data_IF_898931476288
#
_entry.id   IF_898931476288
#
_cell.length_a   1.000
_cell.length_b   1.000
_cell.length_c   1.000
_cell.angle_alpha   90.00
_cell.angle_beta   90.00
_cell.angle_gamma   90.00
#
_symmetry.space_group_name_H-M   'P 1'
#
loop_
_entity.id
_entity.type
_entity.pdbx_description
1 polymer ?
#
# COMPACT_ATOMS: atom_id res chain seq x y z
N UNK A 1 25.80 34.82 9.15
CA UNK A 1 25.19 36.09 9.08
C UNK A 1 24.32 35.73 7.45
N UNK A 2 24.84 35.39 6.43
CA UNK A 2 24.56 35.10 5.30
C UNK A 2 23.38 33.89 4.95
N UNK A 3 23.81 32.76 6.27
CA UNK A 3 23.71 31.03 6.14
C UNK A 3 21.75 31.53 6.65
N UNK A 4 21.97 32.15 7.60
CA UNK A 4 20.99 32.39 8.50
C UNK A 4 19.90 33.22 7.65
N UNK A 5 20.11 34.63 6.39
CA UNK A 5 19.49 35.28 5.64
C UNK A 5 18.68 33.67 4.40
N UNK A 6 19.73 33.24 3.92
CA UNK A 6 19.24 32.16 2.77
C UNK A 6 18.26 30.97 3.66
N UNK A 7 18.08 30.50 4.89
CA UNK A 7 17.58 29.61 5.56
C UNK A 7 15.70 30.01 5.93
N UNK A 8 15.79 31.89 5.93
CA UNK A 8 14.73 32.49 6.14
C UNK A 8 14.34 32.47 4.94
N UNK A 9 14.87 32.92 3.86
CA UNK A 9 14.43 33.01 2.26
C UNK A 9 13.97 31.69 1.88
N UNK A 10 14.70 30.50 1.65
CA UNK A 10 13.74 29.15 1.96
C UNK A 10 12.65 28.83 2.84
N UNK A 11 12.65 28.82 3.82
CA UNK A 11 11.74 28.79 4.68
C UNK A 11 10.26 29.58 4.41
N UNK A 12 10.19 31.07 3.80
CA UNK A 12 9.40 31.88 3.57
C UNK A 12 9.02 31.29 2.14
N UNK A 13 10.04 30.75 1.34
CA UNK A 13 9.35 30.37 -0.13
C UNK A 13 8.36 29.25 0.05
N UNK A 14 9.33 27.98 0.61
CA UNK A 14 8.41 26.92 1.16
C UNK A 14 6.86 26.87 1.52
N UNK A 15 6.94 28.24 2.54
CA UNK A 15 5.70 28.64 2.96
C UNK A 15 4.84 29.13 2.16
N UNK A 16 5.27 29.56 0.72
CA UNK A 16 4.28 30.77 -0.15
C UNK A 16 3.67 29.37 -0.95
N UNK A 17 4.87 28.93 -1.09
CA UNK A 17 4.29 27.31 -1.92
C UNK A 17 3.59 26.79 -1.23
N UNK A 18 3.54 26.20 -0.31
CA UNK A 18 2.66 25.52 0.39
C UNK A 18 1.40 25.91 0.60
N UNK A 19 1.59 27.53 1.12
CA UNK A 19 0.21 28.08 0.75
C UNK A 19 -0.61 28.48 -0.40
N UNK A 20 0.02 28.64 -1.22
CA UNK A 20 -0.05 28.69 -2.82
C UNK A 20 -0.93 27.03 -3.48
N UNK A 21 -0.01 26.06 -3.28
CA UNK A 21 -0.61 24.67 -3.06
C UNK A 21 -2.08 24.38 -2.48
N UNK A 22 -2.33 24.98 -1.34
CA UNK A 22 -3.41 24.94 -0.14
C UNK A 22 -4.42 25.73 -0.60
N UNK A 23 -4.01 27.00 -1.18
CA UNK A 23 -5.16 27.76 -2.45
C UNK A 23 -5.99 27.19 -3.15
N UNK A 24 -5.06 26.69 -4.32
CA UNK A 24 -5.29 26.30 -5.52
C UNK A 24 -5.76 24.99 -5.44
N UNK A 25 -5.77 23.99 -4.21
CA UNK A 25 -6.08 22.88 -3.76
C UNK A 25 -7.81 22.77 -3.28
N UNK A 26 -7.61 24.28 -2.53
CA UNK A 26 -8.85 24.71 -2.03
C UNK A 26 -9.76 25.37 -3.17
N UNK A 27 -9.29 26.09 -4.08
CA UNK A 27 -9.89 26.58 -5.24
C UNK A 27 -10.59 25.52 -6.21
N UNK A 28 -9.86 24.72 -6.38
CA UNK A 28 -10.06 23.67 -7.73
C UNK A 28 -10.99 22.30 -6.35
N UNK A 29 -11.04 22.20 -5.30
CA UNK A 29 -12.08 21.75 -4.35
C UNK A 29 -13.48 22.67 -4.41
N UNK A 30 -13.33 24.02 -4.35
CA UNK A 30 -14.36 24.69 -4.58
C UNK A 30 -14.98 25.04 -5.62
N UNK A 31 -14.40 24.75 -7.02
CA UNK A 31 -14.59 24.41 -8.09
C UNK A 31 -15.32 23.21 -8.42
N UNK A 32 -14.49 22.00 -7.69
CA UNK A 32 -15.43 20.95 -7.75
C UNK A 32 -16.81 21.01 -7.35
N UNK A 33 -16.69 21.87 -5.90
CA UNK A 33 -18.17 21.74 -5.08
C UNK A 33 -19.39 22.66 -5.95
N UNK A 34 -18.76 23.82 -6.90
CA UNK A 34 -20.05 25.05 -6.95
C UNK A 34 -19.64 25.01 -8.09
N UNK A 35 -18.87 24.83 -8.59
CA UNK A 35 -18.72 25.13 -10.21
C UNK A 35 -19.99 24.68 -10.91
N UNK A 36 -20.36 25.65 -12.41
CA UNK A 36 -21.72 25.51 -12.96
C UNK A 36 -21.87 24.44 -14.16
N UNK A 37 -20.68 24.16 -14.45
CA UNK A 37 -20.56 23.01 -15.43
C UNK A 37 -21.04 21.93 -14.95
N UNK A 38 -22.45 21.58 -15.82
CA UNK A 38 -23.08 20.02 -15.72
C UNK A 38 -22.22 18.85 -16.45
N UNK A 39 -20.67 18.86 -16.62
CA UNK A 39 -19.94 18.00 -17.14
C UNK A 39 -20.61 16.62 -16.53
N UNK A 40 -20.43 15.09 -17.13
CA UNK A 40 -20.60 13.62 -16.79
C UNK A 40 -19.63 13.62 -16.36
N UNK A 41 -18.20 13.70 -16.48
CA UNK A 41 -16.72 13.71 -15.55
C UNK A 41 -16.68 14.37 -14.39
N UNK A 42 -17.04 15.61 -14.05
CA UNK A 42 -17.12 16.52 -12.85
C UNK A 42 -18.25 16.25 -11.52
N UNK A 43 -19.96 15.35 -12.53
CA UNK A 43 -20.50 14.52 -11.27
C UNK A 43 -19.88 13.39 -10.90
N UNK A 44 -19.39 13.25 -11.43
CA UNK A 44 -18.61 11.52 -11.20
C UNK A 44 -17.86 12.06 -9.99
N UNK A 45 -16.68 13.03 -10.40
CA UNK A 45 -15.64 13.21 -9.44
C UNK A 45 -16.46 14.28 -8.48
N UNK A 46 -17.47 14.72 -7.98
CA UNK A 46 -18.30 15.37 -7.09
C UNK A 46 -19.11 14.48 -6.42
N UNK A 47 -19.30 12.90 -6.91
CA UNK A 47 -20.06 11.75 -6.17
C UNK A 47 -18.76 11.14 -5.35
N UNK A 48 -17.58 10.87 -5.94
CA UNK A 48 -16.62 10.44 -5.26
C UNK A 48 -16.10 10.71 -3.91
N UNK A 49 -16.15 12.70 -4.62
CA UNK A 49 -15.84 13.16 -2.69
C UNK A 49 -17.16 13.21 -1.92
N UNK A 50 -18.02 13.28 -2.57
CA UNK A 50 -19.22 12.90 -1.84
C UNK A 50 -19.01 11.63 -0.76
N UNK A 51 -18.59 10.74 -1.70
CA UNK A 51 -18.54 9.02 -0.93
C UNK A 51 -17.29 8.83 -0.18
N UNK A 52 -15.99 9.52 -0.57
CA UNK A 52 -15.14 9.80 0.30
C UNK A 52 -15.24 10.43 1.65
N UNK A 53 -16.19 11.81 1.86
CA UNK A 53 -16.30 12.56 2.87
C UNK A 53 -16.80 11.73 3.77
N UNK A 54 -18.09 10.77 3.57
CA UNK A 54 -18.73 9.98 4.65
C UNK A 54 -17.88 8.93 4.67
N UNK A 55 -16.92 8.24 4.44
CA UNK A 55 -15.74 7.76 4.58
C UNK A 55 -14.67 8.18 5.82
N UNK A 56 -13.93 9.36 5.17
CA UNK A 56 -13.50 10.04 6.53
C UNK A 56 -13.73 10.40 7.84
N UNK A 57 -15.27 10.79 8.11
CA UNK A 57 -15.97 10.34 9.47
C UNK A 57 -15.96 9.01 10.17
N UNK A 58 -15.78 7.79 9.45
CA UNK A 58 -15.65 6.38 10.28
C UNK A 58 -13.53 6.54 9.90
N UNK A 59 -13.23 6.48 9.37
CA UNK A 59 -11.63 6.03 9.31
C UNK A 59 -10.91 7.10 8.67
N UNK A 60 -9.75 7.10 9.08
CA UNK A 60 -8.56 8.42 8.35
C UNK A 60 -8.41 8.01 7.21
N UNK A 61 -8.07 8.37 5.87
CA UNK A 61 -7.46 8.19 4.84
C UNK A 61 -6.48 7.22 5.15
N UNK A 62 -5.13 7.57 6.10
CA UNK A 62 -3.93 6.76 6.32
C UNK A 62 -4.16 5.34 6.80
N UNK A 63 -5.33 5.58 7.05
CA UNK A 63 -5.34 3.72 8.06
C UNK A 63 -6.55 2.51 7.26
N UNK A 64 -6.80 3.22 5.94
CA UNK A 64 -7.39 2.32 5.27
C UNK A 64 -6.70 2.03 3.72
N UNK A 65 -6.73 0.84 3.21
CA UNK A 65 -6.84 0.45 1.64
C UNK A 65 -8.24 1.46 0.48
N UNK A 66 -7.74 1.49 -0.50
CA UNK A 66 -8.68 2.36 -1.44
C UNK A 66 -9.16 1.48 -2.34
N UNK A 67 -10.41 1.86 -2.57
CA UNK A 67 -11.23 1.24 -3.88
C UNK A 67 -11.32 2.10 -4.62
N UNK A 68 -10.28 2.00 -5.64
CA UNK A 68 -9.78 2.29 -7.15
C UNK A 68 -10.58 2.51 -8.37
N UNK A 69 -12.22 3.09 -7.73
CA UNK A 69 -13.00 2.62 -9.39
C UNK A 69 -13.86 3.70 -9.08
N UNK A 70 -14.27 4.78 -10.39
CA UNK A 70 -15.23 5.61 -10.39
C UNK A 70 -16.28 4.83 -10.83
N UNK A 71 -16.76 3.82 -11.54
CA UNK A 71 -17.98 3.50 -12.37
C UNK A 71 -18.74 2.74 -11.00
N UNK A 72 -18.53 3.05 -9.60
CA UNK A 72 -19.58 2.98 -8.47
C UNK A 72 -20.45 4.25 -8.62
N UNK A 73 -19.43 5.45 -8.55
CA UNK A 73 -20.44 6.56 -8.51
C UNK A 73 -20.61 6.94 -10.23
N UNK A 74 -20.39 6.59 -10.63
CA UNK A 74 -20.76 6.34 -11.85
C UNK A 74 -22.35 5.62 -12.46
N UNK A 75 -22.72 4.50 -11.90
CA UNK A 75 -23.70 3.78 -11.46
C UNK A 75 -24.58 4.35 -10.43
N UNK A 76 -23.89 4.64 -9.37
CA UNK A 76 -25.41 5.66 -8.47
C UNK A 76 -25.85 6.44 -9.22
N UNK A 77 -24.75 7.45 -10.07
CA UNK A 77 -25.82 8.25 -10.70
C UNK A 77 -26.68 8.20 -11.62
N UNK A 78 -26.02 7.24 -12.58
CA UNK A 78 -26.33 7.10 -14.07
C UNK A 78 -27.71 5.87 -14.15
N UNK A 79 -26.86 4.63 -13.51
CA UNK A 79 -27.68 3.32 -13.41
C UNK A 79 -28.06 2.86 -12.73
N UNK A 80 -28.93 3.78 -11.45
CA UNK A 80 -29.63 3.22 -10.69
C UNK A 80 -29.06 2.54 -9.44
N UNK A 81 -27.99 2.52 -9.34
CA UNK A 81 -27.06 1.92 -7.98
C UNK A 81 -27.48 2.37 -6.71
N UNK A 82 -28.12 1.48 -5.67
CA UNK A 82 -28.29 2.11 -4.47
C UNK A 82 -27.53 1.02 -3.33
N UNK A 83 -26.97 2.10 -2.80
CA UNK A 83 -26.02 1.64 -1.27
C UNK A 83 -26.90 0.72 -0.16
N UNK A 84 -26.87 -0.25 -0.06
CA UNK A 84 -27.26 -1.13 0.98
C UNK A 84 -26.32 -0.87 2.09
N UNK A 85 -27.19 -0.92 3.59
CA UNK A 85 -26.61 -1.65 4.90
C UNK A 85 -25.85 -2.76 4.78
N UNK A 86 -25.50 -3.36 5.46
CA UNK A 86 -24.51 -4.97 5.72
C UNK A 86 -26.51 -5.60 5.43
N UNK A 87 -26.04 -6.66 5.18
CA UNK A 87 -27.37 -8.15 5.09
C UNK A 87 -27.58 -8.78 6.35
N UNK A 88 -28.55 -8.61 6.55
CA UNK A 88 -29.09 -9.55 8.24
C UNK A 88 -29.37 -10.52 8.07
N UNK A 89 -30.00 -11.18 7.00
CA UNK A 89 -30.62 -12.66 6.53
C UNK A 89 -31.65 -12.52 4.98
N UNK A 90 -31.31 -13.45 4.53
CA UNK A 90 -31.95 -14.31 3.32
C UNK A 90 -32.79 -14.52 3.78
N UNK A 91 -33.92 -14.38 2.89
CA UNK A 91 -35.06 -15.24 2.41
C UNK A 91 -35.45 -15.68 0.96
N UNK A 92 -36.28 -16.40 1.04
CA UNK A 92 -36.40 -17.38 -0.38
C UNK A 92 -36.44 -16.13 -1.82
N UNK A 93 -36.96 -15.12 -1.72
CA UNK A 93 -36.47 -14.08 -2.65
C UNK A 93 -36.95 -12.97 -2.36
N UNK A 94 -36.06 -12.72 -1.01
CA UNK A 94 -35.67 -11.55 -0.76
C UNK A 94 -34.49 -11.19 0.57
N UNK A 95 -33.88 -9.71 0.64
CA UNK A 95 -32.94 -9.33 1.38
C UNK A 95 -33.46 -9.00 2.75
N UNK A 96 -33.18 -9.13 3.91
CA UNK A 96 -33.73 -8.10 5.37
C UNK A 96 -32.30 -7.60 5.61
N UNK A 97 -32.18 -5.93 5.49
CA UNK A 97 -30.87 -5.35 5.93
C UNK A 97 -30.94 -4.93 7.35
N UNK A 98 -29.92 -4.65 7.86
CA UNK A 98 -29.42 -4.21 9.64
C UNK A 98 -30.55 -3.36 10.13
N UNK A 99 -30.82 -2.31 8.97
CA UNK A 99 -31.62 -1.24 9.54
C UNK A 99 -33.25 -1.98 9.66
N UNK A 100 -33.43 -3.21 9.13
CA UNK A 100 -35.23 -3.53 8.85
C UNK A 100 -35.40 -4.02 7.65
N UNK A 101 -35.13 -3.02 6.50
CA UNK A 101 -35.62 -2.89 5.04
C UNK A 101 -35.68 -3.87 4.82
N UNK A 102 -36.23 -4.22 3.74
CA UNK A 102 -36.97 -5.41 2.58
C UNK A 102 -36.82 -5.26 1.57
N UNK A 103 -35.91 -5.93 0.86
CA UNK A 103 -36.16 -6.08 -0.58
C UNK A 103 -36.48 -7.76 -1.68
N UNK A 104 -36.75 -7.42 -2.52
CA UNK A 104 -36.92 -8.49 -3.63
C UNK A 104 -35.65 -8.54 -4.73
N UNK A 105 -34.98 -9.31 -4.54
CA UNK A 105 -33.82 -9.39 -5.77
C UNK A 105 -33.95 -10.84 -6.34
N UNK A 106 -33.88 -10.36 -7.46
CA UNK A 106 -33.30 -12.09 -8.45
C UNK A 106 -32.09 -12.76 -8.41
N UNK A 107 -30.89 -12.27 -8.34
CA UNK A 107 -29.57 -12.79 -8.06
C UNK A 107 -28.81 -12.02 -7.06
N UNK A 108 -27.79 -12.67 -6.17
CA UNK A 108 -26.88 -12.35 -5.27
C UNK A 108 -25.39 -12.59 -5.94
N UNK A 109 -24.95 -11.54 -6.06
CA UNK A 109 -23.40 -11.57 -6.74
C UNK A 109 -22.02 -11.17 -5.24
N UNK A 110 -21.48 -12.81 -4.85
CA UNK A 110 -21.17 -12.45 -3.81
C UNK A 110 -19.42 -12.20 -3.94
N UNK A 111 -19.05 -10.95 -4.01
CA UNK A 111 -18.22 -10.36 -4.05
C UNK A 111 -17.22 -10.16 -3.08
N UNK A 112 -17.51 -10.85 -1.77
CA UNK A 112 -16.68 -11.00 -0.42
C UNK A 112 -15.24 -11.39 -0.26
N UNK A 113 -14.66 -11.87 -1.01
CA UNK A 113 -12.79 -11.66 -1.18
C UNK A 113 -12.46 -13.56 -1.67
N UNK A 114 -11.21 -13.25 -1.40
CA UNK A 114 -10.66 -15.03 -1.52
C UNK A 114 -10.00 -15.34 -0.17
N UNK A 115 -10.03 -16.87 -0.30
CA UNK A 115 -8.78 -17.41 1.05
C UNK A 115 -7.65 -17.70 0.40
N UNK A 116 -6.71 -17.46 1.33
CA UNK A 116 -5.27 -18.45 0.74
C UNK A 116 -5.31 -20.14 1.08
N UNK A 117 -5.06 -21.20 0.25
CA UNK A 117 -4.74 -22.13 0.58
C UNK A 117 -3.55 -22.91 -0.56
N UNK A 118 -2.71 -23.85 0.34
CA UNK A 118 -1.98 -23.76 -0.28
C UNK A 118 -1.64 -25.90 -0.21
N UNK A 119 -2.82 -26.45 -1.06
CA UNK A 119 -2.72 -28.08 -0.41
C UNK A 119 -1.97 -28.89 -1.51
N UNK A 120 -1.19 -28.24 -2.08
CA UNK A 120 -0.23 -28.50 -2.29
C UNK A 120 0.84 -29.06 -1.56
N UNK A 121 1.13 -28.41 -0.63
CA UNK A 121 1.91 -28.73 0.76
C UNK A 121 1.82 -30.17 1.21
N UNK A 122 0.28 -30.12 1.42
CA UNK A 122 0.16 -31.80 1.85
C UNK A 122 0.36 -32.54 1.47
N UNK A 123 0.79 -32.51 0.75
CA UNK A 123 1.25 -33.45 -0.38
C UNK A 123 2.84 -33.79 -0.14
N UNK A 124 3.87 -32.85 0.59
CA UNK A 124 4.94 -32.96 0.55
C UNK A 124 5.47 -33.91 1.38
N UNK A 125 6.04 -35.60 1.07
CA UNK A 125 6.47 -36.05 2.36
C UNK A 125 5.53 -35.76 3.59
N UNK A 126 4.61 -35.71 3.63
CA UNK A 126 3.94 -36.33 4.81
C UNK A 126 4.54 -34.85 5.94
N UNK A 127 4.80 -33.75 5.88
CA UNK A 127 5.50 -33.25 6.64
C UNK A 127 4.81 -32.43 7.06
N UNK A 128 4.74 -32.47 8.62
CA UNK A 128 3.99 -31.68 9.62
C UNK A 128 3.68 -30.56 9.64
N UNK A 129 5.24 -29.62 9.97
CA UNK A 129 5.50 -28.49 9.46
C UNK A 129 4.80 -27.77 8.53
N UNK A 130 5.02 -28.56 7.19
CA UNK A 130 4.54 -27.82 5.55
C UNK A 130 2.86 -27.65 5.47
N UNK A 131 2.15 -28.87 6.40
CA UNK A 131 0.92 -28.81 6.84
C UNK A 131 0.21 -27.97 7.49
N UNK A 132 0.88 -27.42 8.42
CA UNK A 132 0.67 -26.76 9.26
C UNK A 132 0.90 -25.39 8.81
N UNK A 133 2.02 -25.07 8.15
CA UNK A 133 2.08 -23.77 7.33
C UNK A 133 0.89 -23.72 6.35
N UNK A 134 0.37 -24.71 5.27
CA UNK A 134 -0.02 -24.89 4.44
C UNK A 134 -1.99 -24.67 5.08
N UNK A 135 -1.75 -25.30 6.12
CA UNK A 135 -3.28 -24.39 6.97
C UNK A 135 -3.33 -23.32 7.38
N UNK A 136 -2.42 -22.67 7.46
CA UNK A 136 -2.37 -21.69 8.32
C UNK A 136 -3.37 -20.30 7.63
N UNK A 137 -4.66 -20.06 8.08
CA UNK A 137 -5.62 -19.21 8.01
C UNK A 137 -4.93 -17.90 7.73
N UNK A 138 -3.97 -17.36 8.78
CA UNK A 138 -3.19 -16.34 9.13
C UNK A 138 -1.78 -15.98 8.79
N UNK A 139 -1.43 -17.18 7.90
CA UNK A 139 -0.37 -17.46 7.50
C UNK A 139 0.58 -15.95 7.36
N UNK A 140 -0.06 -15.23 6.54
CA UNK A 140 0.63 -13.93 6.39
C UNK A 140 1.21 -13.27 7.61
N UNK A 141 0.25 -13.16 8.87
CA UNK A 141 1.39 -12.72 10.33
C UNK A 141 1.87 -13.37 10.56
N UNK A 142 2.33 -14.30 10.41
CA UNK A 142 3.26 -15.25 10.32
C UNK A 142 4.64 -15.43 9.86
N UNK A 143 4.50 -15.00 8.96
CA UNK A 143 6.16 -14.49 8.04
C UNK A 143 7.15 -13.44 8.01
N UNK A 144 8.07 -13.40 8.29
CA UNK A 144 8.84 -13.01 8.61
C UNK A 144 9.13 -12.37 7.40
N UNK A 145 9.11 -10.98 7.09
CA UNK A 145 9.23 -10.21 5.88
C UNK A 145 8.05 -10.31 4.66
N UNK A 146 6.94 -11.37 5.45
CA UNK A 146 5.96 -11.51 4.38
C UNK A 146 6.23 -12.56 3.34
N UNK A 147 7.40 -13.22 3.85
CA UNK A 147 8.29 -14.09 2.95
C UNK A 147 8.24 -15.65 3.35
N UNK A 148 8.56 -16.07 4.69
CA UNK A 148 9.15 -17.10 5.29
C UNK A 148 8.65 -17.38 6.35
N UNK A 149 8.48 -18.62 6.28
CA UNK A 149 7.90 -18.91 7.62
C UNK A 149 9.05 -19.89 8.92
N UNK A 150 8.91 -18.88 10.39
CA UNK A 150 10.00 -19.48 11.44
C UNK A 150 10.26 -20.74 11.41
N UNK A 151 9.39 -21.71 10.82
CA UNK A 151 9.63 -23.37 11.15
C UNK A 151 9.75 -23.65 10.23
N UNK A 152 9.36 -23.20 8.80
CA UNK A 152 10.29 -23.93 7.62
C UNK A 152 11.61 -23.16 6.96
N UNK A 153 12.22 -22.18 7.57
CA UNK A 153 12.78 -21.38 7.40
C UNK A 153 13.10 -20.79 5.91
N UNK A 154 14.56 -21.10 5.22
CA UNK A 154 14.46 -20.81 3.69
C UNK A 154 14.63 -21.79 2.76
N UNK A 155 13.65 -23.35 3.48
CA UNK A 155 13.20 -24.71 2.71
C UNK A 155 12.05 -23.89 2.25
N UNK A 156 10.80 -22.72 2.77
CA UNK A 156 10.17 -22.76 1.71
C UNK A 156 9.91 -20.92 1.83
N UNK A 157 9.92 -20.37 0.94
CA UNK A 157 9.76 -18.85 0.31
C UNK A 157 8.66 -18.62 -0.54
N UNK A 158 7.17 -17.79 0.12
CA UNK A 158 6.29 -17.15 -0.33
C UNK A 158 6.78 -15.50 -1.26
N UNK A 159 7.01 -15.80 -2.28
CA UNK A 159 6.87 -14.29 -2.56
C UNK A 159 6.03 -13.71 -3.31
N UNK A 160 5.84 -12.63 -3.26
CA UNK A 160 4.40 -11.83 -3.94
C UNK A 160 3.31 -11.87 -2.77
N UNK A 161 3.75 -12.68 -1.40
CA UNK A 161 2.48 -13.18 -0.58
C UNK A 161 2.18 -11.61 0.59
N UNK A 162 2.60 -10.47 -0.31
CA UNK A 162 2.24 -9.07 0.41
C UNK A 162 1.25 -8.20 -0.32
N UNK A 163 0.47 -7.93 -0.06
CA UNK A 163 -0.47 -6.41 -0.43
C UNK A 163 -0.30 -5.22 -0.08
N UNK A 164 0.24 -4.38 -1.07
CA UNK A 164 0.66 -3.21 -0.24
C UNK A 164 -1.01 -1.98 -0.38
N UNK A 165 -1.26 -1.33 1.06
CA UNK A 165 -2.71 -0.63 0.88
C UNK A 165 -2.91 0.61 -0.78
N UNK A 166 -1.72 1.02 -0.29
CA UNK A 166 -1.84 1.51 -1.53
C UNK A 166 -0.44 1.34 -2.48
N UNK A 167 -0.04 1.00 -3.94
CA UNK A 167 1.17 0.76 -4.44
C UNK A 167 0.80 -0.72 -5.36
N UNK A 168 1.62 -1.41 -5.63
CA UNK A 168 1.54 -2.24 -6.66
C UNK A 168 2.64 -3.26 -5.96
N UNK A 169 2.21 -4.61 -6.15
CA UNK A 169 2.60 -5.95 -5.78
C UNK A 169 4.19 -6.34 -6.80
N UNK A 170 4.05 -6.14 -7.61
CA UNK A 170 5.18 -6.69 -8.01
C UNK A 170 6.41 -5.79 -7.78
N UNK A 171 6.63 -4.74 -8.00
CA UNK A 171 7.87 -4.14 -7.33
C UNK A 171 8.41 -4.61 -5.77
N UNK A 172 7.31 -4.86 -5.08
CA UNK A 172 7.95 -5.38 -3.67
C UNK A 172 8.07 -6.82 -3.52
N UNK A 173 7.70 -7.68 -5.01
CA UNK A 173 7.92 -9.49 -5.27
C UNK A 173 9.41 -9.10 -5.69
N UNK A 174 9.45 -8.33 -6.27
CA UNK A 174 10.71 -8.22 -7.23
C UNK A 174 11.97 -7.97 -5.76
N UNK A 175 11.85 -6.96 -4.90
CA UNK A 175 12.24 -7.07 -3.50
C UNK A 175 12.71 -8.50 -2.91
N UNK A 176 11.63 -9.20 -2.59
CA UNK A 176 11.46 -10.03 -2.17
C UNK A 176 12.24 -11.11 -2.59
N UNK A 177 12.28 -11.19 -3.98
CA UNK A 177 13.24 -12.28 -5.02
C UNK A 177 14.77 -11.62 -5.04
N UNK A 178 14.47 -10.59 -4.71
CA UNK A 178 16.72 -9.79 -4.80
C UNK A 178 17.01 -10.43 -3.74
N UNK A 179 16.06 -10.14 -2.05
CA UNK A 179 16.82 -10.87 -1.02
C UNK A 179 16.72 -12.52 -0.82
N UNK A 180 15.92 -13.03 -1.27
CA UNK A 180 15.82 -14.33 -1.47
C UNK A 180 17.06 -14.79 -2.32
N UNK A 181 17.46 -14.83 -3.41
CA UNK A 181 18.30 -14.93 -4.18
C UNK A 181 19.92 -14.62 -3.36
N UNK A 182 20.02 -12.93 -2.75
CA UNK A 182 21.49 -13.65 -1.95
C UNK A 182 21.21 -14.68 -0.52
N UNK A 183 20.02 -14.71 -0.17
CA UNK A 183 20.17 -16.02 0.86
C UNK A 183 20.47 -17.32 0.42
N UNK A 184 20.16 -17.56 -1.05
CA UNK A 184 20.51 -18.83 -1.79
C UNK A 184 21.80 -18.71 -2.21
N UNK A 185 22.59 -17.80 -2.54
CA UNK A 185 23.95 -17.68 -2.92
C UNK A 185 24.80 -17.22 -1.25
N UNK A 186 24.30 -17.39 -0.05
CA UNK A 186 24.64 -17.28 1.07
C UNK A 186 25.65 -15.73 1.35
N UNK A 187 25.12 -15.06 0.51
CA UNK A 187 25.75 -13.36 1.12
C UNK A 187 24.92 -13.24 2.19
N UNK A 188 23.68 -13.45 2.21
CA UNK A 188 22.87 -12.76 3.47
C UNK A 188 22.68 -13.96 4.62
N UNK A 189 22.58 -14.03 5.74
CA UNK A 189 21.90 -15.59 6.13
C UNK A 189 20.57 -14.72 6.76
N UNK A 190 19.90 -16.20 6.97
CA UNK A 190 18.41 -15.63 8.28
C UNK A 190 18.62 -15.43 9.20
N UNK A 191 17.94 -14.56 10.21
CA UNK A 191 18.15 -14.38 11.57
C UNK A 191 17.47 -15.48 12.58
N UNK A 192 17.86 -16.03 13.51
CA UNK A 192 17.51 -16.84 14.13
C UNK A 192 15.83 -16.81 14.20
N UNK A 193 15.27 -18.25 14.74
CA UNK A 193 13.70 -18.14 14.91
C UNK A 193 13.43 -17.10 16.11
N UNK A 194 13.53 -16.89 17.41
CA UNK A 194 13.15 -15.81 18.02
C UNK A 194 13.62 -14.45 17.80
N UNK A 195 14.10 -14.26 16.71
CA UNK A 195 14.33 -12.73 15.71
C UNK A 195 13.22 -12.49 15.21
N UNK A 196 13.18 -13.60 13.99
CA UNK A 196 12.22 -13.71 13.31
C UNK A 196 10.99 -13.55 14.12
N UNK A 197 10.87 -14.43 15.06
CA UNK A 197 9.45 -14.04 15.68
C UNK A 197 9.06 -13.14 16.46
N UNK A 198 10.15 -11.92 16.90
CA UNK A 198 10.50 -10.98 17.40
C UNK A 198 9.94 -10.06 16.21
N UNK A 199 10.22 -9.87 14.79
CA UNK A 199 9.55 -8.93 13.94
C UNK A 199 8.77 -9.17 13.36
N UNK A 200 7.86 -10.54 13.42
CA UNK A 200 6.66 -10.83 13.35
C UNK A 200 5.78 -9.63 13.97
N UNK A 201 6.26 -9.94 14.92
CA UNK A 201 5.30 -9.49 16.50
C UNK A 201 5.18 -7.79 16.49
N UNK A 202 5.80 -7.20 16.13
CA UNK A 202 6.52 -5.87 16.07
C UNK A 202 5.79 -5.23 14.87
N UNK A 203 6.11 -6.00 13.54
CA UNK A 203 5.33 -5.69 12.71
C UNK A 203 4.13 -5.68 12.07
N UNK A 204 3.51 -6.86 13.10
CA UNK A 204 1.73 -6.80 12.84
C UNK A 204 1.26 -5.94 13.88
N UNK A 205 1.99 -5.73 14.95
CA UNK A 205 1.50 -4.51 15.75
C UNK A 205 1.66 -3.28 15.42
N UNK A 206 2.73 -2.82 14.62
CA UNK A 206 3.05 -1.15 13.56
C UNK A 206 1.47 -1.51 12.49
N UNK A 207 1.32 -2.60 11.70
CA UNK A 207 0.07 -2.98 10.65
C UNK A 207 -0.86 -2.66 11.34
N UNK A 208 -1.57 -3.00 12.65
CA UNK A 208 -2.46 -3.01 13.23
C UNK A 208 -2.79 -1.37 13.83
N UNK A 209 -1.57 -0.80 14.11
CA UNK A 209 -1.98 0.35 14.75
C UNK A 209 -1.83 1.20 13.27
N UNK A 210 -1.34 1.06 12.42
CA UNK A 210 -1.30 1.94 10.92
C UNK A 210 -2.86 2.14 10.66
N UNK A 211 -3.18 1.20 10.45
CA UNK A 211 -4.63 0.62 9.69
C UNK A 211 -5.35 -0.04 10.00
N UNK A 212 -6.93 0.37 10.27
CA UNK A 212 -7.82 0.00 11.19
C UNK A 212 -7.66 -1.79 11.31
N UNK A 213 -8.19 -1.71 12.52
CA UNK A 213 -7.85 -3.41 13.15
C UNK A 213 -8.65 -4.51 12.56
N UNK A 214 -9.86 -4.12 12.03
CA UNK A 214 -10.70 -4.69 11.01
C UNK A 214 -10.38 -5.09 9.54
N UNK A 215 -9.25 -4.63 9.26
CA UNK A 215 -9.05 -4.41 7.94
C UNK A 215 -7.91 -5.39 8.14
N UNK A 216 -7.07 -5.48 8.96
CA UNK A 216 -5.97 -5.73 9.20
C UNK A 216 -6.21 -7.34 9.31
N UNK A 217 -7.26 -7.71 9.63
CA UNK A 217 -7.83 -8.94 10.23
C UNK A 217 -8.57 -9.48 9.38
N UNK A 218 -9.14 -8.67 8.49
CA UNK A 218 -10.04 -9.07 7.22
C UNK A 218 -8.67 -9.61 5.80
N UNK A 219 -8.03 -8.81 5.72
CA UNK A 219 -6.95 -8.83 4.76
C UNK A 219 -5.47 -8.89 5.05
N UNK A 220 -4.83 -9.67 5.88
CA UNK A 220 -4.00 -10.39 6.44
C UNK A 220 -2.53 -9.63 5.73
N UNK A 221 -2.31 -9.95 4.54
CA UNK A 221 -1.16 -9.49 3.86
C UNK A 221 -1.16 -7.79 3.49
N UNK A 222 -1.69 -7.06 4.10
CA UNK A 222 -1.40 -5.65 4.32
C UNK A 222 -0.58 -5.25 4.93
N UNK A 223 0.09 -4.17 3.59
CA UNK A 223 1.46 -3.16 4.11
C UNK A 223 1.24 -2.13 3.42
N UNK A 224 1.84 -1.14 4.26
CA UNK A 224 2.33 -0.11 3.66
C UNK A 224 3.88 -0.02 2.56
N UNK A 225 3.47 0.23 1.70
CA UNK A 225 3.90 0.33 0.18
C UNK A 225 5.84 0.67 0.64
N UNK A 226 6.10 1.78 1.10
CA UNK A 226 7.16 2.94 1.63
C UNK A 226 7.89 2.26 2.63
N UNK A 227 7.74 1.71 3.65
CA UNK A 227 7.92 1.28 4.58
C UNK A 227 8.56 -0.33 4.73
N UNK A 228 7.68 -0.77 3.96
CA UNK A 228 7.67 -2.42 3.46
C UNK A 228 9.26 -2.54 2.42
N UNK A 229 8.94 -1.71 1.34
CA UNK A 229 10.08 -1.53 0.10
C UNK A 229 11.32 -0.95 0.67
N UNK A 230 11.40 -0.42 2.01
CA UNK A 230 12.63 0.34 2.95
C UNK A 230 13.26 -0.94 3.82
N UNK A 231 12.32 -1.37 4.34
CA UNK A 231 12.95 -2.71 5.40
C UNK A 231 13.88 -3.60 4.41
N UNK A 232 12.88 -4.06 3.22
CA UNK A 232 13.58 -5.02 2.38
C UNK A 232 14.77 -3.98 1.74
N UNK A 233 14.88 -3.50 1.10
CA UNK A 233 16.10 -2.68 0.68
C UNK A 233 17.05 -2.43 1.97
N UNK A 234 16.67 -1.91 2.96
CA UNK A 234 17.70 -2.27 3.85
C UNK A 234 18.55 -3.65 3.93
N UNK A 235 17.81 -4.88 4.28
CA UNK A 235 17.89 -6.08 4.19
C UNK A 235 18.57 -6.87 3.15
N UNK A 236 18.40 -5.66 1.81
CA UNK A 236 19.32 -6.39 0.29
C UNK A 236 20.85 -5.70 1.00
N UNK A 237 20.72 -4.67 1.32
CA UNK A 237 21.83 -3.35 1.07
C UNK A 237 21.90 -2.32 0.20
N UNK A 238 20.08 -2.06 -0.41
CA UNK A 238 20.32 -1.29 -1.48
C UNK A 238 19.57 -0.20 -1.27
N UNK A 239 19.01 0.33 -0.01
CA UNK A 239 18.67 1.22 0.35
C UNK A 239 19.21 2.79 0.25
N UNK A 240 19.27 3.39 -0.43
CA UNK A 240 19.23 4.86 -0.81
C UNK A 240 19.77 5.53 0.13
N UNK A 241 21.24 5.98 0.40
CA UNK A 241 21.51 6.81 1.59
C UNK A 241 21.39 8.54 0.84
N UNK A 242 20.69 9.01 1.89
CA UNK A 242 19.66 10.47 1.24
C UNK A 242 19.99 11.16 2.15
N UNK A 243 21.48 11.30 2.31
CA UNK A 243 22.05 12.63 3.22
C UNK A 243 22.03 13.82 2.40
N UNK A 244 22.86 14.56 3.65
CA UNK A 244 23.40 15.81 3.12
C UNK A 244 24.27 15.80 2.72
N UNK A 245 24.89 14.61 2.15
CA UNK A 245 26.35 14.66 1.31
C UNK A 245 25.53 14.31 -0.28
N UNK A 246 24.70 13.26 -0.13
CA UNK A 246 23.95 13.31 -1.89
C UNK A 246 23.21 14.71 -2.21
N UNK A 247 22.29 15.23 -1.34
CA UNK A 247 21.96 16.95 -1.74
C UNK A 247 23.03 17.56 -1.89
N UNK A 248 23.94 17.49 -1.72
CA UNK A 248 25.34 18.62 -2.12
C UNK A 248 26.18 18.31 -3.49
N UNK A 249 25.83 16.53 -3.91
CA UNK A 249 26.21 15.81 -5.15
C UNK A 249 25.30 16.09 -6.17
N UNK A 250 23.96 15.65 -6.01
CA UNK A 250 23.49 15.68 -6.66
C UNK A 250 21.73 16.30 -6.17
N UNK A 251 21.74 17.76 -6.14
CA UNK A 251 20.39 17.71 -5.75
C UNK A 251 18.90 17.73 -6.26
N UNK A 252 19.32 17.66 -7.30
CA UNK A 252 18.09 17.15 -8.26
C UNK A 252 17.92 15.72 -8.08
N UNK A 253 18.74 14.87 -8.36
CA UNK A 253 17.86 13.41 -7.78
C UNK A 253 17.82 13.06 -6.43
N UNK A 254 18.27 14.00 -5.32
CA UNK A 254 17.97 13.50 -4.18
C UNK A 254 16.45 14.30 -4.00
N UNK A 255 15.69 15.71 -4.53
CA UNK A 255 14.66 16.13 -4.52
C UNK A 255 13.67 15.13 -4.78
N UNK A 256 14.09 14.49 -5.73
CA UNK A 256 13.24 13.30 -6.68
C UNK A 256 13.00 12.23 -5.30
N UNK A 257 14.34 11.60 -4.85
CA UNK A 257 13.92 10.70 -3.87
C UNK A 257 12.77 11.00 -2.47
N UNK A 258 13.67 12.32 -2.32
CA UNK A 258 12.76 12.96 -1.09
C UNK A 258 11.45 13.56 -1.47
N UNK A 259 11.09 13.84 -2.34
CA UNK A 259 9.28 14.77 -2.71
C UNK A 259 9.10 14.37 -4.02
N UNK A 260 9.54 13.15 -4.52
CA UNK A 260 8.93 12.69 -6.00
C UNK A 260 8.17 11.65 -5.75
N UNK A 261 7.78 10.77 -6.61
CA UNK A 261 6.66 9.86 -6.47
C UNK A 261 7.88 8.94 -6.14
N UNK A 262 7.26 7.73 -5.58
CA UNK A 262 7.60 6.59 -4.80
C UNK A 262 7.92 5.24 -5.99
N UNK A 263 9.00 5.11 -6.31
CA UNK A 263 9.68 4.26 -7.32
C UNK A 263 10.67 3.23 -7.04
N UNK A 264 10.37 2.02 -6.83
CA UNK A 264 11.69 1.06 -6.62
C UNK A 264 13.09 1.23 -7.47
N UNK A 265 13.13 1.87 -8.77
CA UNK A 265 14.22 2.59 -9.22
C UNK A 265 14.76 3.28 -8.16
N UNK A 266 14.48 3.85 -7.55
CA UNK A 266 15.72 4.32 -6.16
C UNK A 266 16.74 3.43 -5.17
N UNK A 267 15.38 1.78 -5.02
CA UNK A 267 16.41 1.03 -4.95
C UNK A 267 17.68 0.14 -5.37
N UNK A 268 17.77 0.88 -6.93
CA UNK A 268 18.96 0.41 -8.00
C UNK A 268 19.97 1.86 -8.03
N UNK A 269 19.32 2.38 -7.11
CA UNK A 269 20.79 3.99 -7.21
C UNK A 269 21.99 3.05 -6.57
N UNK A 270 22.25 2.01 -5.35
CA UNK A 270 23.08 1.56 -4.56
C UNK A 270 22.89 0.12 -4.62
N UNK A 271 23.87 -0.53 -3.51
CA UNK A 271 24.03 -1.99 -3.41
C UNK A 271 23.96 -3.18 -4.51
N UNK A 272 23.63 -4.35 -3.92
CA UNK A 272 23.84 -5.27 -4.92
C UNK A 272 22.66 -5.41 -6.13
N UNK A 273 23.02 -5.51 -7.28
CA UNK A 273 22.76 -5.85 -9.39
C UNK A 273 22.57 -3.98 -8.73
N UNK A 274 22.75 -2.95 -8.63
CA UNK A 274 22.64 -1.07 -9.10
C UNK A 274 22.55 -1.10 -10.29
N UNK A 275 22.04 -0.44 -10.48
CA UNK A 275 21.56 0.39 -12.17
C UNK A 275 21.76 2.23 -11.80
N UNK A 276 23.19 2.61 -11.77
CA UNK A 276 23.09 4.06 -10.41
C UNK A 276 22.34 5.12 -11.68
N UNK A 277 22.81 4.58 -13.34
CA UNK A 277 22.65 5.70 -14.99
C UNK A 277 21.30 5.39 -14.94
N UNK A 278 20.80 4.12 -14.99
CA UNK A 278 19.07 4.08 -15.24
C UNK A 278 18.20 4.18 -14.13
N UNK A 279 18.42 4.16 -12.80
CA UNK A 279 17.64 4.72 -11.83
C UNK A 279 17.76 6.14 -12.00
N UNK A 280 18.50 6.71 -12.16
CA UNK A 280 18.89 8.37 -11.83
C UNK A 280 17.95 8.92 -13.52
N UNK A 281 17.78 8.28 -14.23
CA UNK A 281 17.40 8.50 -15.50
C UNK A 281 15.84 8.22 -15.47
N UNK A 282 15.61 7.28 -14.74
CA UNK A 282 14.12 7.07 -14.53
C UNK A 282 13.09 7.91 -13.60
N UNK A 283 13.97 8.04 -12.27
CA UNK A 283 13.65 8.66 -11.29
C UNK A 283 13.62 10.35 -11.98
N UNK A 284 14.45 11.11 -12.87
CA UNK A 284 14.21 12.56 -13.63
C UNK A 284 13.26 12.95 -14.01
N UNK A 285 13.13 11.32 -15.19
CA UNK A 285 11.88 11.33 -16.03
C UNK A 285 10.51 10.94 -15.83
N UNK A 286 10.20 10.75 -14.74
CA UNK A 286 9.21 10.38 -13.65
C UNK A 286 8.65 11.78 -13.67
N UNK A 287 7.08 11.62 -14.28
CA UNK A 287 6.23 13.01 -14.47
C UNK A 287 5.99 13.33 -13.13
N UNK A 288 6.16 14.53 -12.59
CA UNK A 288 6.36 15.44 -11.24
C UNK A 288 5.34 15.96 -11.58
N UNK A 289 3.89 16.03 -11.25
CA UNK A 289 3.68 17.25 -10.95
C UNK A 289 3.13 17.86 -9.23
N UNK A 290 4.20 18.75 -9.17
CA UNK A 290 4.08 19.39 -7.87
C UNK A 290 2.41 19.54 -7.26
N UNK A 291 2.46 18.75 -6.36
CA UNK A 291 0.51 18.58 -5.92
C UNK A 291 -0.12 19.78 -5.12
#
# INVERSE_FOLDING_TARGET
MVIRATEMVISTIDMVIRATEMVISTIDMVLLMFGSKSDRSLNIERQIFAMNAKQYRRSHFRNTYGTKNGGMAEAILYYGCEMKPAIRSLEENSIIFEDGTKEVVDEIVCCTGFENRFSFLDCIDNNPVLQQVGHDARISHNLYKHAIHPLTRDSLVFIGFVRPCFGAIPPLAEMQARWFALLCSGKIDLPDTSTMDKYIRTYVRYIENFLTPYRVNRITNLTDFLSFSDDMAWAIGCRPNLDFKMLLRDPYLWLRCMVGPICNAQYRLCGPHAQPAQARRILLTLKWKPL
#
